data_IF_989065043615
#
_entry.id   IF_989065043615
#
_cell.length_a   1.000
_cell.length_b   1.000
_cell.length_c   1.000
_cell.angle_alpha   90.00
_cell.angle_beta   90.00
_cell.angle_gamma   90.00
#
_symmetry.space_group_name_H-M   'P 1'
#
loop_
_entity.id
_entity.type
_entity.pdbx_description
1 polymer ?
#
# COMPACT_ATOMS: atom_id res chain seq x y z
N UNK A 1 -6.33 -20.78 -6.40
CA UNK A 1 -6.87 -19.42 -5.68
C UNK A 1 -6.76 -18.49 -6.84
N UNK A 2 -7.91 -17.66 -6.96
CA UNK A 2 -8.23 -16.75 -8.18
C UNK A 2 -8.14 -15.20 -7.77
N UNK A 3 -6.73 -15.04 -8.51
CA UNK A 3 -6.52 -13.67 -7.78
C UNK A 3 -6.73 -13.08 -8.88
N UNK A 4 -7.45 -12.34 -8.66
CA UNK A 4 -8.65 -11.28 -9.83
C UNK A 4 -7.45 -10.00 -9.68
N UNK A 5 -7.14 -9.60 -10.88
CA UNK A 5 -6.92 -8.51 -11.49
C UNK A 5 -7.95 -7.42 -11.31
N UNK A 6 -7.68 -6.55 -10.03
CA UNK A 6 -8.41 -5.55 -9.73
C UNK A 6 -8.39 -4.63 -11.26
N UNK A 7 -9.42 -4.04 -11.42
CA UNK A 7 -9.34 -3.03 -12.40
C UNK A 7 -9.06 -2.03 -11.83
N UNK A 8 -8.33 -0.78 -12.71
CA UNK A 8 -7.75 0.01 -12.24
C UNK A 8 -8.73 1.71 -12.13
N UNK A 9 -9.74 1.26 -13.02
CA UNK A 9 -11.27 2.35 -12.38
C UNK A 9 -11.61 1.76 -10.99
N UNK A 10 -11.55 1.01 -10.41
CA UNK A 10 -11.91 0.60 -9.08
C UNK A 10 -11.02 0.73 -7.93
N UNK A 11 -9.68 0.75 -8.28
CA UNK A 11 -8.35 0.99 -7.65
C UNK A 11 -8.60 3.14 -7.59
N UNK A 12 -8.93 3.30 -8.32
CA UNK A 12 -9.16 4.88 -8.14
C UNK A 12 -10.43 5.25 -7.91
N UNK A 13 -11.33 4.60 -7.79
CA UNK A 13 -12.08 5.10 -6.91
C UNK A 13 -12.20 5.01 -5.45
N UNK A 14 -11.42 3.75 -4.94
CA UNK A 14 -11.09 3.70 -3.62
C UNK A 14 -10.11 4.77 -3.06
N UNK A 15 -9.16 5.22 -4.14
CA UNK A 15 -7.73 5.86 -3.72
C UNK A 15 -8.89 7.49 -3.87
N UNK A 16 -9.67 7.43 -4.17
CA UNK A 16 -10.85 8.99 -4.45
C UNK A 16 -11.50 9.20 -2.90
N UNK A 17 -11.81 7.74 -2.08
CA UNK A 17 -12.42 7.52 -0.85
C UNK A 17 -11.40 7.61 -0.13
N UNK A 18 -10.46 7.33 -0.04
CA UNK A 18 -9.24 7.77 0.75
C UNK A 18 -9.03 9.45 1.19
N UNK A 19 -8.90 9.64 -0.46
CA UNK A 19 -8.74 11.31 -0.76
C UNK A 19 -9.46 12.14 -0.05
N UNK A 20 -10.89 11.78 -0.44
CA UNK A 20 -12.18 12.24 0.22
C UNK A 20 -11.73 12.61 1.93
N UNK A 21 -11.71 11.51 2.35
CA UNK A 21 -10.82 11.44 3.95
C UNK A 21 -10.46 12.35 4.20
N UNK A 22 -8.63 11.96 3.69
CA UNK A 22 -8.12 13.38 4.36
C UNK A 22 -8.16 14.76 3.61
N UNK A 23 -9.13 15.13 2.81
CA UNK A 23 -10.01 15.97 2.31
C UNK A 23 -10.91 17.16 2.79
N UNK A 24 -11.55 15.94 3.44
CA UNK A 24 -12.55 16.17 4.06
C UNK A 24 -12.78 16.85 5.62
N UNK A 25 -13.59 17.44 5.80
CA UNK A 25 -13.32 18.28 7.38
C UNK A 25 -14.14 17.80 8.65
N UNK A 26 -13.74 17.23 9.53
CA UNK A 26 -14.70 17.43 10.61
C UNK A 26 -14.53 18.97 11.57
N UNK A 27 -16.20 19.51 11.89
CA UNK A 27 -16.60 20.30 12.02
C UNK A 27 -15.60 21.78 12.80
N UNK A 28 -14.47 21.20 13.01
CA UNK A 28 -13.28 22.57 13.43
C UNK A 28 -11.19 22.24 12.92
N UNK A 29 -11.55 21.30 11.72
CA UNK A 29 -10.14 21.19 11.71
C UNK A 29 -9.85 21.37 10.11
N UNK A 30 -8.51 21.84 9.65
CA UNK A 30 -8.27 22.38 8.49
C UNK A 30 -7.71 20.99 7.40
N UNK A 31 -8.43 20.29 6.87
CA UNK A 31 -8.34 19.29 5.86
C UNK A 31 -7.04 19.74 4.75
N UNK A 32 -6.65 18.68 4.19
CA UNK A 32 -5.04 18.98 3.43
C UNK A 32 -5.48 19.64 2.02
N UNK A 33 -6.31 20.18 1.58
CA UNK A 33 -6.87 20.66 0.35
C UNK A 33 -6.32 20.65 -0.61
N UNK A 34 -4.87 21.59 0.28
CA UNK A 34 -4.10 22.20 -0.85
C UNK A 34 -2.79 21.28 -1.24
N UNK A 35 -2.42 19.70 -1.03
CA UNK A 35 -1.62 18.86 -1.68
C UNK A 35 -2.19 18.18 -2.44
N UNK A 36 -1.92 17.50 -3.93
CA UNK A 36 -2.80 16.43 -4.43
C UNK A 36 -2.09 15.02 -4.08
N UNK A 37 -2.79 13.96 -4.01
CA UNK A 37 -2.56 12.55 -3.62
C UNK A 37 -1.29 12.24 -4.02
N UNK A 38 -0.89 12.27 -5.41
CA UNK A 38 0.57 12.33 -5.83
C UNK A 38 1.81 12.59 -5.17
N UNK A 39 1.20 13.87 -4.62
CA UNK A 39 2.23 14.58 -3.72
C UNK A 39 2.72 13.61 -2.42
N UNK A 40 1.27 13.62 -1.70
CA UNK A 40 1.50 12.94 -0.88
C UNK A 40 2.18 11.50 -0.77
N UNK A 41 1.99 10.80 -1.49
CA UNK A 41 2.78 9.48 -2.40
C UNK A 41 4.25 9.53 -2.44
N UNK A 42 4.74 11.01 -2.69
CA UNK A 42 6.17 11.06 -2.16
C UNK A 42 6.51 10.46 -1.17
N UNK A 43 7.83 9.94 -1.53
CA UNK A 43 8.63 9.29 -0.47
C UNK A 43 8.93 10.74 1.11
N UNK A 44 8.52 10.63 2.47
CA UNK A 44 9.28 11.80 3.31
C UNK A 44 10.23 12.04 2.89
N UNK A 45 11.47 11.25 2.26
CA UNK A 45 12.85 11.70 1.95
C UNK A 45 12.45 13.16 0.75
N UNK A 46 11.75 12.93 -0.01
CA UNK A 46 11.65 13.64 -1.25
C UNK A 46 10.24 14.67 -0.86
N UNK A 47 10.01 15.14 0.28
CA UNK A 47 8.86 15.92 1.07
C UNK A 47 7.71 15.84 1.04
N UNK A 48 7.31 14.39 0.87
CA UNK A 48 6.02 13.54 0.46
C UNK A 48 5.63 12.84 1.76
N UNK A 49 4.89 12.40 2.05
CA UNK A 49 3.72 11.73 3.21
C UNK A 49 4.38 9.88 3.28
N UNK A 50 4.94 9.43 2.15
CA UNK A 50 5.28 8.24 1.98
C UNK A 50 3.69 7.82 1.77
N UNK A 51 3.08 7.46 1.54
CA UNK A 51 1.79 7.02 0.79
C UNK A 51 2.05 6.06 -0.12
N UNK A 52 1.28 4.99 -0.32
CA UNK A 52 1.82 3.99 -1.20
C UNK A 52 0.56 4.44 -2.50
N UNK A 53 0.32 3.98 -3.23
CA UNK A 53 -0.53 3.77 -4.22
C UNK A 53 -1.06 2.59 -4.45
N UNK A 54 -2.74 2.66 -4.53
CA UNK A 54 -3.21 1.05 -4.03
C UNK A 54 -2.36 0.01 -5.41
N UNK A 55 -2.77 0.61 -6.41
CA UNK A 55 -2.06 -0.21 -7.91
C UNK A 55 -0.80 -0.18 -7.61
N UNK A 56 0.38 0.24 -7.15
CA UNK A 56 1.57 -0.48 -6.62
C UNK A 56 1.81 -1.20 -5.08
N UNK A 57 0.88 -1.08 -3.92
CA UNK A 57 0.50 -2.01 -3.18
C UNK A 57 0.14 -3.31 -4.06
N UNK A 58 -0.83 -3.41 -4.68
CA UNK A 58 -1.39 -4.80 -5.54
C UNK A 58 -0.88 -5.29 -6.35
N UNK A 59 0.10 -4.51 -7.32
CA UNK A 59 1.39 -4.60 -8.26
C UNK A 59 2.25 -5.83 -7.69
N UNK A 60 2.88 -5.09 -6.40
CA UNK A 60 3.85 -6.05 -5.53
C UNK A 60 3.34 -7.70 -4.72
N UNK A 61 1.84 -7.28 -4.10
CA UNK A 61 1.19 -8.42 -3.97
C UNK A 61 1.10 -9.43 -5.00
N UNK A 62 0.82 -9.10 -6.26
CA UNK A 62 0.70 -10.17 -7.07
C UNK A 62 2.29 -9.96 -7.78
N UNK A 63 3.19 -9.68 -7.65
CA UNK A 63 4.56 -9.75 -7.70
C UNK A 63 4.77 -11.23 -6.93
N UNK A 64 4.88 -10.77 -5.45
CA UNK A 64 4.91 -11.60 -4.56
C UNK A 64 4.69 -13.08 -4.69
N UNK A 65 3.26 -13.22 -5.06
CA UNK A 65 2.55 -14.37 -5.71
C UNK A 65 2.78 -15.05 -6.44
N UNK A 66 3.29 -14.47 -7.64
CA UNK A 66 4.05 -15.36 -8.87
C UNK A 66 4.93 -15.69 -9.01
N UNK A 67 6.23 -14.64 -8.12
CA UNK A 67 7.63 -14.63 -8.16
C UNK A 67 8.51 -15.14 -6.81
N UNK A 68 7.77 -16.08 -6.19
CA UNK A 68 8.16 -16.71 -4.66
C UNK A 68 9.64 -17.18 -5.09
N UNK A 69 10.82 -17.56 -6.25
CA UNK A 69 11.82 -17.76 -5.83
C UNK A 69 12.36 -16.32 -6.06
N UNK A 70 11.97 -15.31 -6.56
CA UNK A 70 12.84 -14.17 -6.01
C UNK A 70 13.24 -13.69 -5.13
N UNK A 71 14.27 -13.13 -5.10
CA UNK A 71 15.26 -12.45 -3.82
C UNK A 71 14.20 -11.93 -2.90
N UNK A 72 14.11 -10.73 -3.48
CA UNK A 72 13.13 -9.87 -2.54
C UNK A 72 12.10 -10.92 -2.07
N UNK A 73 11.48 -12.15 -2.81
CA UNK A 73 9.88 -12.99 -2.49
C UNK A 73 10.71 -13.75 -0.96
N UNK A 74 11.74 -14.00 -1.09
CA UNK A 74 12.59 -15.02 0.35
C UNK A 74 12.75 -14.30 1.11
N UNK A 75 13.55 -12.67 1.01
CA UNK A 75 14.19 -12.26 2.00
C UNK A 75 12.69 -11.77 2.97
N UNK A 76 11.71 -11.29 2.17
CA UNK A 76 10.98 -10.79 2.78
C UNK A 76 9.68 -11.85 3.31
N UNK A 77 9.71 -12.92 2.93
CA UNK A 77 9.23 -13.98 3.65
C UNK A 77 9.68 -14.53 5.03
N UNK A 78 11.27 -14.13 4.43
CA UNK A 78 11.97 -14.34 6.10
C UNK A 78 11.91 -13.83 7.67
N UNK A 79 11.83 -12.72 6.25
CA UNK A 79 11.13 -11.31 7.72
C UNK A 79 10.02 -11.23 7.97
N UNK A 80 8.69 -11.52 7.27
CA UNK A 80 7.40 -11.04 7.93
C UNK A 80 6.70 -12.25 7.96
N UNK A 81 6.51 -13.35 7.30
CA UNK A 81 6.11 -14.64 7.63
C UNK A 81 6.95 -15.88 7.21
N UNK A 82 7.46 -15.63 7.83
CA UNK A 82 9.04 -17.02 7.74
C UNK A 82 7.90 -18.69 7.57
N UNK A 83 6.83 -18.62 8.44
CA UNK A 83 6.42 -20.05 8.91
C UNK A 83 4.99 -20.37 7.79
N UNK A 84 4.48 -18.77 7.11
CA UNK A 84 3.31 -18.86 6.06
C UNK A 84 3.49 -18.75 4.95
N UNK A 85 2.69 -18.62 4.35
CA UNK A 85 2.26 -17.84 3.18
C UNK A 85 1.97 -16.51 2.68
N UNK A 86 2.13 -15.83 2.03
CA UNK A 86 1.95 -14.23 1.84
C UNK A 86 0.54 -13.97 2.15
N UNK A 87 -0.51 -14.67 1.81
CA UNK A 87 -2.01 -15.03 1.84
C UNK A 87 -2.33 -15.21 3.17
N UNK A 88 -1.72 -16.35 3.69
CA UNK A 88 -2.07 -16.81 5.38
C UNK A 88 -1.04 -15.44 6.08
N UNK A 89 -0.76 -14.73 5.44
CA UNK A 89 0.66 -14.23 6.65
C UNK A 89 -0.72 -13.36 7.62
N UNK A 90 -0.18 -13.27 9.02
CA UNK A 90 -0.38 -12.82 10.16
C UNK A 90 -0.03 -11.75 10.34
N UNK A 91 -0.33 -10.27 10.99
CA UNK A 91 0.25 -9.42 11.42
C UNK A 91 1.32 -9.74 12.42
N UNK A 92 2.60 -9.79 12.24
CA UNK A 92 3.46 -10.08 13.11
C UNK A 92 3.98 -8.98 13.59
N UNK A 93 4.65 -9.40 15.09
CA UNK A 93 5.75 -7.92 15.94
C UNK A 93 6.39 -7.04 15.37
N UNK A 94 7.05 -7.52 13.81
CA UNK A 94 8.07 -6.86 13.73
C UNK A 94 7.95 -6.06 12.41
N UNK A 95 7.09 -4.81 13.25
CA UNK A 95 6.99 -3.81 12.11
C UNK A 95 8.10 -3.18 11.38
N UNK A 96 8.00 -2.76 9.92
CA UNK A 96 9.10 -2.38 9.59
C UNK A 96 9.47 -1.06 10.03
N UNK A 97 10.24 -0.31 10.45
CA UNK A 97 11.07 0.35 10.76
C UNK A 97 11.34 1.22 9.56
N UNK A 98 10.75 2.12 8.50
CA UNK A 98 11.07 2.56 6.99
C UNK A 98 10.47 3.61 7.04
#
# INVERSE_FOLDING_TARGET
>A
MACFLLPKSFCFDLESIIVKFWWQKGHDQRGIHWCTWNELCISKEQRGLGFSSLINLIFFGWRLINYLNSLLAQVLKAKYFPTSNFIHAQLGNLPSLT
#
